data_IF_088070112929
#
_entry.id   IF_088070112929
#
_cell.length_a   1.000
_cell.length_b   1.000
_cell.length_c   1.000
_cell.angle_alpha   90.00
_cell.angle_beta   90.00
_cell.angle_gamma   90.00
#
_symmetry.space_group_name_H-M   'P 1'
#
loop_
_entity.id
_entity.type
_entity.pdbx_description
1 polymer ?
#
# COMPACT_ATOMS: atom_id res chain seq x y z
N UNK A 1 17.77 15.91 9.92
CA UNK A 1 17.62 16.61 10.85
C UNK A 1 16.34 15.37 11.46
N UNK A 2 16.01 14.62 12.67
CA UNK A 2 15.04 13.74 13.20
C UNK A 2 13.75 14.33 12.95
N UNK A 3 12.97 14.05 12.67
CA UNK A 3 11.95 14.70 12.27
C UNK A 3 11.38 14.29 13.59
N UNK A 4 9.90 15.06 13.62
CA UNK A 4 9.12 15.00 15.00
C UNK A 4 8.79 13.87 15.41
N UNK A 5 9.04 12.88 16.80
CA UNK A 5 8.27 11.65 17.15
C UNK A 5 7.11 11.74 16.51
N UNK A 6 6.14 13.07 16.63
CA UNK A 6 4.51 12.80 16.57
C UNK A 6 4.33 12.65 14.62
N UNK A 7 5.09 13.15 14.11
CA UNK A 7 5.07 13.10 12.49
C UNK A 7 5.67 11.35 12.29
N UNK A 8 6.37 11.19 13.14
CA UNK A 8 6.85 9.47 12.97
C UNK A 8 6.17 8.73 12.81
N UNK A 9 4.55 8.93 14.18
CA UNK A 9 3.64 8.12 14.70
C UNK A 9 2.52 8.91 13.23
N UNK A 10 2.43 9.51 12.57
CA UNK A 10 1.58 9.92 12.01
C UNK A 10 1.85 9.08 10.49
N UNK A 11 3.21 9.42 10.15
CA UNK A 11 3.40 8.66 9.25
C UNK A 11 3.48 7.40 9.38
N UNK A 12 3.28 6.38 10.50
CA UNK A 12 3.41 5.01 10.76
C UNK A 12 1.66 4.61 10.95
N UNK A 13 0.75 5.43 11.32
CA UNK A 13 -0.54 5.41 10.98
C UNK A 13 -1.10 5.64 9.16
N UNK A 14 -0.38 6.40 8.87
CA UNK A 14 -0.32 6.71 7.63
C UNK A 14 -0.36 5.34 6.36
N UNK A 15 0.92 4.80 6.39
CA UNK A 15 1.71 3.24 6.41
C UNK A 15 0.23 2.68 6.71
N UNK A 16 0.23 2.29 7.83
CA UNK A 16 -0.92 1.35 8.20
C UNK A 16 -2.51 1.63 7.65
N UNK A 17 -2.71 2.40 7.50
CA UNK A 17 -3.85 3.08 6.84
C UNK A 17 -3.96 2.21 5.28
N UNK A 18 -2.94 2.83 4.72
CA UNK A 18 -2.41 2.84 3.16
C UNK A 18 -2.14 0.68 3.11
N UNK A 19 -1.94 0.19 4.05
CA UNK A 19 -1.78 -1.34 4.11
C UNK A 19 -3.10 -1.85 3.83
N UNK A 20 -4.09 -1.31 4.92
CA UNK A 20 -5.22 -1.91 4.62
C UNK A 20 -6.12 -1.72 3.36
N UNK A 21 -6.02 -0.16 2.52
CA UNK A 21 -6.69 -0.19 1.79
C UNK A 21 -5.84 -0.71 0.42
N UNK A 22 -4.78 -0.84 0.64
CA UNK A 22 -4.20 -1.95 -0.43
C UNK A 22 -4.89 -3.34 -0.28
N UNK A 23 -5.01 -4.21 1.06
CA UNK A 23 -5.56 -5.28 0.79
C UNK A 23 -6.98 -5.14 0.31
N UNK A 24 -7.56 -3.66 0.64
CA UNK A 24 -9.34 -3.79 0.01
C UNK A 24 -8.91 -3.75 -1.53
N UNK A 25 -8.31 -3.05 -1.93
CA UNK A 25 -7.65 -3.28 -3.31
C UNK A 25 -7.28 -4.76 -4.19
N UNK A 26 -6.97 -5.14 -3.26
CA UNK A 26 -6.44 -6.38 -4.31
C UNK A 26 -7.74 -7.76 -4.14
N UNK A 27 -8.45 -7.35 -2.91
CA UNK A 27 -9.33 -7.85 -2.78
C UNK A 27 -10.85 -7.60 -3.95
N UNK A 28 -11.06 -6.32 -4.34
CA UNK A 28 -11.30 -5.97 -5.84
C UNK A 28 -10.68 -6.55 -6.94
N UNK A 29 -9.54 -6.32 -6.98
CA UNK A 29 -9.03 -7.06 -8.02
C UNK A 29 -9.13 -8.28 -8.43
N UNK A 30 -9.29 -9.17 -7.23
CA UNK A 30 -9.25 -10.22 -7.26
C UNK A 30 -10.80 -10.50 -7.59
N UNK A 31 -12.12 -9.81 -7.47
CA UNK A 31 -13.28 -10.27 -7.65
C UNK A 31 -13.67 -9.55 -9.06
N UNK A 32 -12.74 -9.12 -9.43
CA UNK A 32 -12.74 -8.55 -11.36
C UNK A 32 -12.00 -9.82 -11.56
N UNK A 33 -11.13 -10.11 -11.55
CA UNK A 33 -10.60 -11.07 -11.60
C UNK A 33 -11.19 -12.36 -12.18
N UNK A 34 -12.13 -12.40 -11.30
CA UNK A 34 -13.32 -13.94 -10.83
C UNK A 34 -14.23 -13.45 -11.97
N UNK A 35 -14.48 -12.32 -12.17
CA UNK A 35 -15.57 -11.83 -12.62
C UNK A 35 -14.86 -11.75 -14.63
N UNK A 36 -14.08 -12.23 -14.58
CA UNK A 36 -13.10 -12.19 -16.02
C UNK A 36 -13.30 -11.32 -17.31
N UNK A 37 -13.05 -10.02 -15.99
CA UNK A 37 -11.92 -8.78 -16.42
C UNK A 37 -10.57 -9.02 -16.87
N UNK A 38 -10.35 -8.31 -17.55
CA UNK A 38 -8.76 -7.97 -17.32
C UNK A 38 -7.92 -7.33 -16.41
N UNK A 39 -7.38 -7.70 -15.37
CA UNK A 39 -6.49 -6.74 -14.27
C UNK A 39 -5.18 -6.83 -14.40
N UNK A 40 -4.60 -7.32 -15.70
CA UNK A 40 -3.10 -6.80 -15.67
C UNK A 40 -2.63 -5.66 -15.04
N UNK A 41 -3.01 -4.66 -15.56
CA UNK A 41 -2.73 -2.94 -15.63
C UNK A 41 -3.16 -3.25 -13.71
N UNK A 42 -4.02 -3.94 -13.46
CA UNK A 42 -4.49 -3.13 -11.45
C UNK A 42 -3.84 -4.12 -10.94
N UNK A 43 -3.13 -5.63 -11.46
CA UNK A 43 -2.65 -5.94 -10.90
C UNK A 43 -0.98 -5.44 -10.56
N UNK A 44 -0.73 -4.88 -11.85
CA UNK A 44 1.06 -4.13 -11.80
C UNK A 44 0.90 -2.82 -10.55
N UNK A 45 -0.40 -2.14 -11.09
CA UNK A 45 -0.11 -0.91 -10.03
C UNK A 45 -0.22 -1.29 -8.60
N UNK A 46 -0.86 -2.31 -8.32
CA UNK A 46 -0.68 -3.31 -7.15
C UNK A 46 0.24 -3.47 -6.24
N UNK A 47 1.49 -4.10 -7.32
CA UNK A 47 2.14 -4.32 -7.17
C UNK A 47 3.31 -3.60 -7.09
N UNK A 48 3.15 -2.02 -7.93
CA UNK A 48 4.64 -0.89 -7.79
C UNK A 48 4.00 -0.24 -6.34
N UNK A 49 2.62 -0.24 -6.07
CA UNK A 49 2.17 0.35 -4.75
C UNK A 49 2.68 -0.16 -3.67
N UNK A 50 2.90 -1.57 -3.56
CA UNK A 50 3.35 -2.52 -2.50
C UNK A 50 4.60 -2.40 -2.37
N UNK A 51 5.51 -2.55 -3.28
CA UNK A 51 7.19 -1.70 -3.58
C UNK A 51 6.89 -0.50 -2.73
N UNK A 52 6.31 0.60 -3.04
CA UNK A 52 6.58 1.65 -2.28
C UNK A 52 6.33 2.08 -1.30
N UNK A 53 5.30 1.53 -0.98
CA UNK A 53 4.97 0.83 0.89
C UNK A 53 5.59 0.27 1.40
N UNK A 54 6.33 -0.98 0.76
CA UNK A 54 7.17 -1.10 1.34
C UNK A 54 9.03 -0.54 1.82
N UNK A 55 9.21 0.21 0.90
CA UNK A 55 10.14 1.13 0.84
C UNK A 55 10.11 2.27 1.57
N UNK A 56 9.16 2.66 1.53
CA UNK A 56 8.21 3.59 2.96
C UNK A 56 8.34 3.16 4.30
N UNK A 57 8.27 1.90 4.72
CA UNK A 57 8.52 0.86 5.99
C UNK A 57 9.77 1.11 6.21
N UNK A 58 10.60 0.80 5.06
CA UNK A 58 11.85 0.44 5.11
C UNK A 58 12.95 2.15 5.44
N UNK A 59 12.20 3.14 5.52
CA UNK A 59 13.23 4.35 4.77
C UNK A 59 12.60 5.06 6.29
N UNK A 60 11.83 4.99 6.93
CA UNK A 60 11.03 5.47 8.35
C UNK A 60 11.22 4.53 9.23
N UNK A 61 12.24 3.54 8.80
CA UNK A 61 12.56 2.51 9.95
C UNK A 61 11.75 2.16 11.31
N UNK A 62 10.43 2.01 10.69
CA UNK A 62 9.29 1.01 11.14
C UNK A 62 9.16 -0.42 10.95
#
# INVERSE_FOLDING_TARGET
MPLPNEVLVSIAEDITKAESSLADLKDVVGDMRLSGMDTTVQDAEVADLSKKLRSLKMFYEL
#
